data_IF_880202579859
#
_entry.id   IF_880202579859
#
_cell.length_a   1.000
_cell.length_b   1.000
_cell.length_c   1.000
_cell.angle_alpha   90.00
_cell.angle_beta   90.00
_cell.angle_gamma   90.00
#
_symmetry.space_group_name_H-M   'P 1'
#
loop_
_entity.id
_entity.type
_entity.pdbx_description
1 polymer ?
#
# COMPACT_ATOMS: atom_id res chain seq x y z
N UNK A 1 -3.13 38.94 20.77
CA UNK A 1 -2.42 37.71 22.21
C UNK A 1 -1.24 37.99 22.23
N UNK A 2 -0.84 38.29 23.58
CA UNK A 2 0.99 38.36 23.44
C UNK A 2 1.37 36.55 23.83
N UNK A 3 2.57 36.52 23.43
CA UNK A 3 2.99 35.21 23.19
C UNK A 3 3.48 34.66 24.59
N UNK A 4 3.21 33.28 24.61
CA UNK A 4 3.00 32.71 25.62
C UNK A 4 4.13 31.98 25.61
N UNK A 5 4.94 32.66 26.70
CA UNK A 5 6.07 32.22 27.09
C UNK A 5 6.05 30.83 27.75
N UNK A 6 6.66 29.64 26.97
CA UNK A 6 6.78 27.93 27.94
C UNK A 6 8.20 28.55 28.26
N UNK A 7 7.99 28.75 29.52
CA UNK A 7 9.24 28.77 30.61
C UNK A 7 9.88 26.61 30.92
N UNK A 8 10.81 26.74 30.50
CA UNK A 8 11.55 25.67 30.90
C UNK A 8 12.11 24.51 29.34
N UNK A 9 13.47 25.30 28.77
CA UNK A 9 14.20 24.66 27.70
C UNK A 9 15.11 23.70 27.86
N UNK A 10 14.35 22.48 28.37
CA UNK A 10 15.48 21.38 28.30
C UNK A 10 14.91 21.26 26.61
N UNK A 11 16.03 20.85 26.03
CA UNK A 11 16.03 20.36 24.09
C UNK A 11 15.47 19.17 23.97
N UNK A 12 14.66 18.60 23.23
CA UNK A 12 14.29 17.43 22.89
C UNK A 12 15.53 16.38 23.33
N UNK A 13 15.47 15.09 23.61
CA UNK A 13 16.88 14.38 23.58
C UNK A 13 17.09 13.76 22.48
N UNK A 14 15.52 13.98 21.38
CA UNK A 14 15.92 13.62 20.01
C UNK A 14 16.33 14.69 18.95
N UNK A 15 16.71 15.47 19.57
CA UNK A 15 16.90 16.77 18.86
C UNK A 15 18.28 16.71 18.07
N UNK A 16 19.28 16.11 18.54
CA UNK A 16 20.42 15.72 17.75
C UNK A 16 20.65 13.88 17.81
N UNK A 17 19.68 13.46 16.53
CA UNK A 17 19.34 12.49 15.83
C UNK A 17 20.83 11.55 15.81
N UNK A 18 21.67 12.19 15.76
CA UNK A 18 22.92 10.94 15.87
C UNK A 18 22.97 10.78 17.05
N UNK A 19 23.64 11.23 18.09
CA UNK A 19 22.96 11.40 19.45
C UNK A 19 22.34 10.29 20.24
N UNK A 20 21.17 10.74 19.65
CA UNK A 20 19.98 10.28 20.47
C UNK A 20 20.14 8.44 19.48
N UNK A 21 20.46 8.35 18.48
CA UNK A 21 20.81 7.15 17.58
C UNK A 21 22.31 6.36 18.01
N UNK A 22 22.89 7.04 19.14
CA UNK A 22 24.33 6.38 19.20
C UNK A 22 24.90 5.08 19.03
N UNK A 23 23.88 4.23 19.87
CA UNK A 23 24.13 2.91 19.62
C UNK A 23 24.00 2.41 18.25
N UNK A 24 22.79 2.81 17.29
CA UNK A 24 23.02 2.32 15.92
C UNK A 24 24.01 2.54 15.17
N UNK A 25 24.01 4.10 15.41
CA UNK A 25 25.43 4.83 14.34
C UNK A 25 26.34 4.45 14.49
N UNK A 26 27.36 3.86 15.93
CA UNK A 26 28.25 2.91 16.13
C UNK A 26 28.35 1.90 15.01
N UNK A 27 27.42 1.24 15.15
CA UNK A 27 27.91 0.19 14.43
C UNK A 27 26.92 -0.37 13.01
N UNK A 28 26.75 1.41 12.18
CA UNK A 28 25.38 1.09 10.99
C UNK A 28 26.47 1.00 9.84
N UNK A 29 27.52 1.52 9.91
CA UNK A 29 28.71 1.14 8.42
C UNK A 29 28.90 -0.44 8.36
N UNK A 30 28.83 -1.22 9.39
CA UNK A 30 29.06 -2.90 9.47
C UNK A 30 28.13 -2.96 9.02
N UNK A 31 26.61 -2.99 10.22
CA UNK A 31 25.08 -2.89 9.15
C UNK A 31 25.30 -3.24 7.74
N UNK A 32 25.38 -1.98 7.26
CA UNK A 32 25.25 -1.95 5.87
C UNK A 32 25.83 -2.43 4.85
N UNK A 33 27.29 -3.10 5.51
CA UNK A 33 28.19 -3.79 4.71
C UNK A 33 27.96 -5.32 4.80
N UNK A 34 27.08 -5.36 5.79
CA UNK A 34 26.69 -7.13 5.60
C UNK A 34 25.31 -7.31 5.73
N UNK A 35 24.17 -6.50 5.27
CA UNK A 35 22.68 -6.18 5.12
C UNK A 35 22.67 -6.42 3.35
N UNK A 36 22.05 -7.85 2.90
CA UNK A 36 22.14 -8.54 1.65
C UNK A 36 21.33 -7.51 1.57
N UNK A 37 20.12 -7.24 1.59
CA UNK A 37 19.35 -6.06 0.31
C UNK A 37 20.22 -4.88 0.32
N UNK A 38 20.30 -3.90 1.05
CA UNK A 38 21.51 -2.90 0.64
C UNK A 38 22.59 -3.09 -0.51
N UNK A 39 23.10 -4.60 -0.01
CA UNK A 39 24.29 -4.78 -1.35
C UNK A 39 23.88 -5.42 -2.31
N UNK A 40 22.75 -6.00 -2.17
CA UNK A 40 22.24 -6.23 -3.38
C UNK A 40 21.60 -4.88 -4.74
N UNK A 41 21.12 -3.86 -3.59
CA UNK A 41 20.73 -2.46 -4.29
C UNK A 41 22.12 -1.98 -4.81
N UNK A 42 23.00 -1.85 -3.81
CA UNK A 42 24.28 -1.17 -4.10
C UNK A 42 25.46 -1.36 -5.28
N UNK A 43 25.45 -3.09 -5.75
CA UNK A 43 26.23 -3.85 -6.40
C UNK A 43 25.31 -3.62 -8.12
N UNK A 44 25.96 -2.51 -8.63
CA UNK A 44 25.82 -2.13 -9.97
C UNK A 44 27.02 -0.84 -10.24
N UNK A 45 26.85 -1.30 -11.58
CA UNK A 45 27.82 -0.47 -12.59
C UNK A 45 27.52 1.02 -12.70
N UNK A 46 26.21 0.58 -12.55
CA UNK A 46 25.00 2.18 -12.69
C UNK A 46 25.11 3.19 -11.31
N UNK A 47 25.87 3.03 -11.11
CA UNK A 47 26.30 3.67 -9.66
C UNK A 47 27.00 4.71 -10.08
N UNK A 48 27.79 5.62 -10.94
CA UNK A 48 28.82 6.01 -11.40
C UNK A 48 29.23 7.35 -10.90
N UNK A 49 28.46 7.75 -9.94
CA UNK A 49 28.30 9.12 -9.23
C UNK A 49 27.88 8.71 -7.64
N UNK A 50 29.09 9.08 -6.51
CA UNK A 50 28.47 9.21 -5.62
C UNK A 50 26.93 9.82 -5.17
N UNK A 51 26.24 9.25 -4.04
CA UNK A 51 25.37 9.65 -3.46
C UNK A 51 25.53 9.51 -1.89
N UNK A 52 25.10 10.94 -1.20
CA UNK A 52 24.92 11.32 -0.21
C UNK A 52 23.32 11.12 0.50
N UNK A 53 23.04 10.43 1.35
CA UNK A 53 21.70 10.61 2.04
C UNK A 53 21.85 11.06 3.78
N UNK A 54 21.06 11.86 3.93
CA UNK A 54 20.79 12.57 5.49
C UNK A 54 19.86 12.25 6.38
N UNK A 55 19.90 12.16 7.49
CA UNK A 55 19.01 11.77 8.38
C UNK A 55 18.88 12.61 9.55
N UNK A 56 17.85 13.96 9.78
CA UNK A 56 17.89 14.69 10.62
C UNK A 56 16.61 14.96 11.56
N UNK A 57 16.80 15.32 12.50
CA UNK A 57 15.91 16.15 13.31
C UNK A 57 15.67 17.60 12.85
N UNK A 58 14.55 18.12 12.76
CA UNK A 58 14.56 19.74 12.53
C UNK A 58 14.72 20.19 14.06
N UNK A 59 15.36 21.24 13.97
CA UNK A 59 15.98 21.92 14.79
C UNK A 59 17.52 21.41 15.85
N UNK A 60 18.14 20.40 15.19
CA UNK A 60 19.13 19.74 15.07
C UNK A 60 20.24 20.05 14.34
N UNK A 61 21.44 20.63 14.33
CA UNK A 61 22.48 21.21 13.56
C UNK A 61 23.52 19.50 12.95
N UNK A 62 23.39 18.42 13.32
CA UNK A 62 23.73 17.41 13.00
C UNK A 62 22.71 16.34 12.04
N UNK A 63 23.27 15.84 11.25
CA UNK A 63 22.73 14.63 10.79
C UNK A 63 23.42 13.09 10.49
N UNK A 64 22.93 12.19 10.18
CA UNK A 64 23.28 10.80 10.40
C UNK A 64 23.57 10.67 8.69
N UNK A 65 24.81 10.51 8.40
CA UNK A 65 25.00 10.73 6.93
C UNK A 65 25.62 9.04 6.11
N UNK A 66 25.18 9.31 4.92
CA UNK A 66 25.29 7.89 4.57
C UNK A 66 25.63 8.07 2.75
N UNK A 67 27.03 7.71 2.01
CA UNK A 67 27.25 7.40 1.01
C UNK A 67 27.80 6.52 0.16
N UNK A 68 27.15 6.10 -0.97
CA UNK A 68 26.99 5.41 -1.35
C UNK A 68 27.85 5.39 -2.93
N UNK A 69 28.86 4.89 -3.15
CA UNK A 69 29.87 5.11 -4.14
C UNK A 69 29.86 4.15 -5.29
N UNK A 70 30.55 4.49 -6.49
CA UNK A 70 31.13 3.00 -7.39
C UNK A 70 31.31 1.86 -6.98
N UNK A 71 31.15 1.39 -7.02
CA UNK A 71 31.92 -0.21 -6.67
C UNK A 71 31.18 -0.99 -5.49
N UNK A 72 30.00 -0.48 -5.45
CA UNK A 72 29.45 -1.10 -4.16
C UNK A 72 29.88 -0.38 -2.83
N UNK A 73 30.37 0.55 -2.67
CA UNK A 73 31.17 0.74 -1.42
C UNK A 73 30.08 1.69 -0.90
N UNK A 74 30.06 1.74 0.40
CA UNK A 74 29.38 2.70 1.81
C UNK A 74 30.14 3.53 2.62
N UNK A 75 29.36 4.16 2.89
CA UNK A 75 30.45 5.20 4.35
C UNK A 75 29.64 5.73 4.79
N UNK A 76 29.82 6.12 6.32
CA UNK A 76 28.75 6.46 7.48
C UNK A 76 29.44 7.67 7.80
N UNK A 77 29.16 8.86 8.26
CA UNK A 77 29.76 9.53 9.20
C UNK A 77 28.30 10.36 9.84
N UNK A 78 28.71 11.36 10.46
CA UNK A 78 27.58 12.11 11.23
C UNK A 78 28.48 13.74 11.05
N UNK A 79 27.37 15.04 10.41
CA UNK A 79 28.20 16.21 10.25
C UNK A 79 26.97 16.93 9.89
N UNK A 80 27.52 18.15 9.05
CA UNK A 80 26.45 19.21 8.58
C UNK A 80 25.35 17.97 7.71
N UNK A 81 24.07 18.57 7.83
CA UNK A 81 23.47 18.23 7.09
C UNK A 81 23.61 18.89 5.08
N UNK A 82 24.43 19.72 5.18
CA UNK A 82 24.28 20.30 4.19
C UNK A 82 25.42 19.69 3.22
N UNK A 83 25.85 18.58 4.06
CA UNK A 83 27.01 17.56 3.08
C UNK A 83 26.29 16.66 2.28
N UNK A 84 24.72 16.42 2.57
CA UNK A 84 24.33 15.74 1.54
C UNK A 84 23.47 16.11 0.51
N UNK A 85 23.11 14.65 -0.36
CA UNK A 85 22.61 15.41 -2.00
C UNK A 85 21.19 15.68 -1.35
N UNK A 86 20.32 14.59 -0.52
CA UNK A 86 19.00 14.61 -0.11
C UNK A 86 19.09 14.69 1.30
N UNK A 87 18.24 14.74 2.45
CA UNK A 87 18.20 14.97 3.91
C UNK A 87 16.78 14.53 4.07
N UNK A 88 17.03 13.49 4.64
CA UNK A 88 15.16 13.38 5.71
C UNK A 88 14.99 13.75 6.54
N UNK A 89 13.94 14.49 6.98
CA UNK A 89 13.42 15.10 7.93
C UNK A 89 12.66 15.10 8.66
N UNK A 90 11.97 14.86 10.07
CA UNK A 90 10.88 15.11 10.61
C UNK A 90 11.29 16.24 12.51
N UNK A 91 10.31 15.97 13.11
CA UNK A 91 10.22 16.63 14.31
C UNK A 91 11.16 15.35 15.28
N UNK A 92 12.24 16.01 16.45
CA UNK A 92 12.12 15.22 17.47
C UNK A 92 11.42 14.20 17.73
N UNK A 93 9.79 14.45 17.99
CA UNK A 93 9.11 13.99 19.08
C UNK A 93 8.67 12.83 17.90
N UNK A 94 8.24 13.24 16.87
CA UNK A 94 8.29 11.93 15.18
C UNK A 94 9.59 11.14 15.36
N UNK A 95 10.62 11.22 15.29
CA UNK A 95 11.53 10.59 15.33
C UNK A 95 11.78 9.58 15.94
N UNK A 96 11.47 9.64 17.40
CA UNK A 96 11.33 9.21 18.51
C UNK A 96 10.59 7.61 18.52
N UNK A 97 9.14 8.44 18.15
CA UNK A 97 7.82 7.62 17.96
C UNK A 97 8.38 6.77 16.90
N UNK A 98 9.18 6.77 15.34
CA UNK A 98 9.41 6.25 14.71
C UNK A 98 10.79 4.89 14.96
N UNK A 99 11.56 5.57 15.66
CA UNK A 99 12.49 4.50 16.11
C UNK A 99 12.24 4.15 17.37
N UNK A 100 10.98 3.97 17.84
CA UNK A 100 10.51 2.76 18.90
C UNK A 100 10.63 1.55 18.39
N UNK A 101 10.65 0.57 19.31
CA UNK A 101 10.81 -0.83 19.34
C UNK A 101 9.45 -1.49 19.02
N UNK A 102 8.30 -0.67 19.07
CA UNK A 102 6.91 -1.44 18.27
C UNK A 102 6.39 0.46 17.96
N UNK A 103 6.64 0.70 16.80
CA UNK A 103 5.89 1.55 16.18
C UNK A 103 4.79 1.62 15.86
N UNK A 104 3.94 2.81 16.26
CA UNK A 104 2.48 2.67 15.67
C UNK A 104 2.34 3.58 14.65
N UNK A 105 1.05 3.17 14.20
CA UNK A 105 0.30 4.14 12.47
C UNK A 105 0.16 5.43 13.24
N UNK A 106 1.52 6.72 12.47
CA UNK A 106 1.63 6.27 11.35
C UNK A 106 3.24 6.62 11.19
N UNK A 107 4.01 5.87 11.87
CA UNK A 107 5.20 6.65 12.55
C UNK A 107 6.14 4.79 12.17
N UNK A 108 5.52 3.83 11.17
CA UNK A 108 6.35 2.86 11.01
C UNK A 108 6.90 2.99 9.44
N UNK A 109 6.82 3.87 8.95
CA UNK A 109 7.57 4.10 7.78
C UNK A 109 7.77 5.75 7.47
N UNK A 110 8.96 6.15 7.01
CA UNK A 110 9.18 7.71 6.36
C UNK A 110 8.06 8.18 5.31
N UNK A 111 7.46 7.30 4.35
CA UNK A 111 6.55 7.87 3.63
C UNK A 111 5.10 7.84 4.13
N UNK A 112 4.93 6.91 5.26
CA UNK A 112 3.56 7.16 6.18
C UNK A 112 3.71 8.50 6.80
N UNK A 113 5.16 8.87 7.66
CA UNK A 113 4.93 10.23 7.76
C UNK A 113 4.86 11.50 6.82
N UNK A 114 5.09 10.56 5.67
CA UNK A 114 5.34 12.12 5.03
C UNK A 114 3.66 12.54 4.36
N UNK A 115 2.78 11.17 4.25
CA UNK A 115 1.53 11.26 3.24
C UNK A 115 0.57 11.48 4.59
N UNK A 116 0.70 11.52 6.14
CA UNK A 116 0.59 12.33 7.07
C UNK A 116 0.61 13.81 7.28
N UNK A 117 1.23 14.16 6.47
CA UNK A 117 1.48 16.18 6.35
C UNK A 117 0.20 16.64 6.07
N UNK A 118 -0.90 16.03 5.58
CA UNK A 118 -2.15 16.39 5.40
C UNK A 118 -2.67 16.57 7.31
N UNK A 119 -2.04 16.15 8.31
CA UNK A 119 -2.82 16.28 9.77
C UNK A 119 -1.26 16.82 10.43
N UNK A 120 -0.51 16.76 10.14
CA UNK A 120 0.97 17.02 10.50
C UNK A 120 2.00 18.20 9.91
N UNK A 121 3.51 18.56 10.36
CA UNK A 121 4.01 19.22 10.06
C UNK A 121 5.35 19.08 9.77
N UNK A 122 6.16 19.19 9.23
CA UNK A 122 7.77 19.03 9.51
C UNK A 122 8.59 17.65 9.14
N UNK A 123 7.67 16.65 8.61
CA UNK A 123 8.11 15.74 7.36
C UNK A 123 8.47 15.92 5.87
N UNK A 124 9.58 15.79 5.72
CA UNK A 124 10.01 15.74 4.53
C UNK A 124 11.48 15.58 3.96
N UNK A 125 11.40 15.88 2.48
CA UNK A 125 12.95 15.79 2.35
C UNK A 125 13.57 17.46 1.54
N UNK A 126 14.71 17.74 1.87
CA UNK A 126 15.08 18.47 1.70
C UNK A 126 16.41 18.15 0.34
N UNK A 127 17.14 19.04 -0.34
CA UNK A 127 17.66 19.26 -1.36
C UNK A 127 17.48 18.66 -2.60
N UNK A 128 18.19 17.01 -3.43
CA UNK A 128 17.70 17.02 -4.52
C UNK A 128 16.78 15.96 -4.12
N UNK A 129 15.70 16.30 -4.55
CA UNK A 129 14.28 15.35 -4.80
C UNK A 129 14.21 14.57 -5.86
N UNK A 130 14.74 14.44 -7.19
CA UNK A 130 15.34 13.34 -7.76
C UNK A 130 15.88 12.17 -7.37
N UNK A 131 17.15 12.86 -6.67
CA UNK A 131 18.14 12.26 -6.45
C UNK A 131 17.59 11.54 -5.09
N UNK A 132 16.52 11.71 -4.56
CA UNK A 132 15.65 10.99 -3.54
C UNK A 132 14.63 10.20 -4.13
N UNK A 133 13.98 10.48 -5.07
CA UNK A 133 12.98 9.88 -5.77
C UNK A 133 13.93 8.17 -6.05
N UNK A 134 15.09 8.38 -6.59
CA UNK A 134 15.89 7.51 -7.36
C UNK A 134 16.57 6.43 -6.71
N UNK A 135 16.60 7.03 -4.90
CA UNK A 135 17.08 6.27 -3.91
C UNK A 135 16.70 5.71 -2.77
N UNK A 136 14.78 6.08 -2.91
CA UNK A 136 14.21 5.91 -1.62
C UNK A 136 14.34 5.00 -1.22
N UNK A 137 14.27 3.75 -1.65
CA UNK A 137 14.39 2.52 -1.44
C UNK A 137 15.83 1.99 -0.58
N UNK A 138 17.06 2.90 -0.72
CA UNK A 138 18.06 2.93 0.45
C UNK A 138 17.52 3.48 1.50
N UNK A 139 17.09 4.52 1.21
CA UNK A 139 16.50 5.30 2.66
C UNK A 139 15.85 4.62 3.24
N UNK A 140 14.78 3.89 2.81
CA UNK A 140 14.16 3.26 3.94
C UNK A 140 14.48 2.11 4.26
N UNK A 141 15.40 1.44 3.71
CA UNK A 141 16.04 0.78 4.29
C UNK A 141 17.38 0.68 5.56
N UNK A 142 18.01 2.10 4.98
CA UNK A 142 18.88 2.82 5.97
C UNK A 142 17.97 2.98 7.30
N UNK A 143 16.73 3.28 7.40
CA UNK A 143 15.64 3.85 8.44
C UNK A 143 15.56 2.68 9.14
N UNK A 144 15.06 1.41 8.40
CA UNK A 144 15.27 0.11 9.24
C UNK A 144 15.96 -0.37 9.80
N UNK A 145 17.52 -0.14 9.12
CA UNK A 145 18.64 -0.45 9.80
C UNK A 145 18.97 0.44 11.28
N UNK A 146 18.76 1.60 10.81
CA UNK A 146 19.00 2.50 12.25
C UNK A 146 17.55 1.93 13.52
N UNK A 147 16.51 1.93 13.28
CA UNK A 147 15.65 1.03 13.99
C UNK A 147 16.27 -0.24 14.88
N UNK A 148 16.65 -1.12 13.64
CA UNK A 148 17.67 -2.41 14.04
C UNK A 148 18.55 -2.20 15.11
N UNK A 149 19.41 -1.58 14.47
CA UNK A 149 20.86 -1.40 15.20
C UNK A 149 20.34 -0.86 16.82
N UNK A 150 19.45 0.17 16.78
CA UNK A 150 19.03 0.57 18.33
C UNK A 150 18.15 -0.52 18.76
N UNK A 151 17.36 -1.15 18.37
CA UNK A 151 16.25 -2.07 19.36
C UNK A 151 16.49 -3.35 18.98
N UNK A 152 17.19 -4.13 18.19
CA UNK A 152 17.06 -5.35 17.93
C UNK A 152 16.33 -5.34 16.88
N UNK A 153 16.47 -6.57 16.44
CA UNK A 153 15.33 -6.98 14.73
C UNK A 153 13.69 -6.81 15.30
N UNK A 154 13.05 -6.04 14.04
CA UNK A 154 11.74 -6.50 14.79
C UNK A 154 11.08 -7.90 14.41
N UNK A 155 10.20 -8.02 15.68
CA UNK A 155 9.71 -9.29 15.40
C UNK A 155 8.34 -9.40 14.88
N UNK A 156 8.62 -10.19 13.23
CA UNK A 156 7.67 -10.39 12.48
C UNK A 156 7.36 -11.85 12.35
N UNK A 157 5.67 -11.37 12.22
CA UNK A 157 4.81 -13.23 12.12
C UNK A 157 5.28 -13.78 11.02
N UNK A 158 5.07 -14.90 11.30
CA UNK A 158 5.65 -16.27 10.51
C UNK A 158 4.70 -16.57 9.14
N UNK A 159 4.82 -16.46 8.36
CA UNK A 159 4.39 -17.17 7.24
C UNK A 159 4.63 -19.00 6.94
N UNK A 160 3.64 -19.48 6.95
CA UNK A 160 3.92 -21.19 6.63
C UNK A 160 4.02 -21.26 5.70
N UNK A 161 4.75 -22.13 5.27
CA UNK A 161 5.29 -22.41 3.26
C UNK A 161 4.16 -23.99 3.70
N UNK A 162 3.67 -23.73 2.15
CA UNK A 162 2.92 -24.99 2.29
C UNK A 162 3.22 -25.20 -0.05
N UNK A 163 3.16 -26.57 0.28
CA UNK A 163 3.48 -27.16 -0.76
C UNK A 163 1.96 -27.34 -2.27
N UNK A 164 0.53 -27.23 -1.48
CA UNK A 164 -0.14 -27.28 -2.19
C UNK A 164 -0.89 -25.85 -2.67
N UNK A 165 -1.01 -25.71 -3.77
CA UNK A 165 -1.67 -24.94 -4.83
C UNK A 165 -3.14 -24.76 -5.11
N UNK A 166 -4.34 -24.33 -4.66
CA UNK A 166 -5.60 -24.67 -5.19
C UNK A 166 -5.71 -23.68 -6.35
N UNK A 167 -5.31 -22.93 -6.60
CA UNK A 167 -5.41 -21.78 -7.47
C UNK A 167 -5.83 -22.85 -9.22
N UNK A 168 -6.79 -22.58 -9.94
CA UNK A 168 -6.90 -22.42 -11.80
C UNK A 168 -6.61 -20.91 -12.27
N UNK A 169 -5.89 -20.82 -13.10
CA UNK A 169 -6.02 -19.71 -13.98
C UNK A 169 -5.89 -19.98 -15.28
N UNK A 170 -6.80 -18.99 -15.88
CA UNK A 170 -7.88 -19.32 -17.05
C UNK A 170 -7.62 -17.54 -17.74
N UNK A 171 -8.08 -17.69 -19.36
CA UNK A 171 -7.68 -16.38 -19.70
C UNK A 171 -9.71 -16.20 -20.10
N UNK A 172 -9.97 -15.25 -20.65
CA UNK A 172 -11.54 -14.68 -21.54
C UNK A 172 -11.44 -13.47 -21.57
N UNK A 173 -12.32 -13.64 -22.55
CA UNK A 173 -11.98 -12.07 -23.52
C UNK A 173 -13.72 -11.34 -22.85
N UNK A 174 -13.29 -10.39 -22.97
CA UNK A 174 -14.61 -9.36 -22.19
C UNK A 174 -14.11 -7.61 -23.20
N UNK A 175 -15.02 -7.00 -23.51
CA UNK A 175 -15.13 -5.72 -24.00
C UNK A 175 -15.27 -4.75 -22.96
N UNK A 176 -13.93 -4.25 -22.14
CA UNK A 176 -14.22 -2.89 -20.95
C UNK A 176 -14.21 -1.86 -21.37
N UNK A 177 -15.45 -0.93 -20.93
CA UNK A 177 -15.05 0.32 -21.42
C UNK A 177 -13.98 0.91 -21.29
N UNK A 178 -13.77 2.00 -22.47
CA UNK A 178 -12.51 2.68 -22.58
C UNK A 178 -11.26 1.79 -22.82
N UNK A 179 -10.98 1.17 -22.45
CA UNK A 179 -9.99 -0.10 -22.64
C UNK A 179 -9.83 -0.47 -23.93
N UNK A 180 -11.12 -1.44 -24.19
CA UNK A 180 -11.31 -1.98 -25.82
C UNK A 180 -11.69 -3.62 -25.11
N UNK A 181 -11.77 -3.95 -26.21
CA UNK A 181 -11.62 -5.54 -26.62
C UNK A 181 -10.42 -5.90 -25.59
N UNK A 182 -10.37 -6.91 -24.77
CA UNK A 182 -9.06 -7.47 -24.29
C UNK A 182 -8.97 -9.07 -23.93
N UNK A 183 -8.23 -9.95 -23.59
CA UNK A 183 -7.96 -11.03 -23.19
C UNK A 183 -7.57 -10.91 -22.04
N UNK A 184 -8.35 -10.91 -20.55
CA UNK A 184 -8.01 -10.88 -19.28
C UNK A 184 -7.94 -12.22 -18.10
N UNK A 185 -6.98 -12.26 -17.88
CA UNK A 185 -6.82 -13.32 -17.05
C UNK A 185 -7.38 -13.49 -15.32
N UNK A 186 -7.90 -14.77 -15.27
CA UNK A 186 -8.76 -15.01 -14.21
C UNK A 186 -8.02 -15.95 -13.51
N UNK A 187 -8.04 -16.34 -11.89
CA UNK A 187 -7.99 -17.12 -11.28
C UNK A 187 -9.26 -17.95 -10.62
N UNK A 188 -9.61 -18.72 -10.37
CA UNK A 188 -10.54 -19.48 -9.87
C UNK A 188 -9.69 -20.16 -7.94
N UNK A 189 -10.47 -20.44 -7.32
CA UNK A 189 -10.22 -21.60 -6.28
C UNK A 189 -11.29 -21.87 -5.33
N UNK A 190 -12.00 -22.81 -4.65
CA UNK A 190 -13.08 -23.20 -3.78
C UNK A 190 -13.88 -23.86 -4.48
N UNK A 191 -14.97 -23.92 -3.46
CA UNK A 191 -16.12 -24.85 -4.59
C UNK A 191 -17.31 -24.26 -3.12
N UNK A 192 -17.40 -23.12 -2.12
CA UNK A 192 -18.47 -23.08 -1.43
C UNK A 192 -19.62 -22.49 -2.06
N UNK A 193 -20.48 -21.89 -1.37
CA UNK A 193 -22.25 -21.56 -1.89
C UNK A 193 -21.58 -20.12 -2.51
N UNK A 194 -20.72 -19.57 -1.79
CA UNK A 194 -20.82 -17.83 -1.78
C UNK A 194 -19.53 -17.41 -2.84
N UNK A 195 -20.39 -16.73 -3.90
CA UNK A 195 -19.26 -16.26 -5.29
C UNK A 195 -18.61 -15.18 -4.89
N UNK A 196 -17.28 -14.88 -4.33
CA UNK A 196 -16.55 -13.88 -4.42
C UNK A 196 -15.70 -13.19 -5.49
N UNK A 197 -15.21 -12.02 -5.89
CA UNK A 197 -14.97 -11.32 -7.14
C UNK A 197 -13.41 -10.40 -6.11
N UNK A 198 -12.10 -10.65 -5.87
CA UNK A 198 -11.43 -10.11 -5.45
C UNK A 198 -10.83 -9.17 -6.35
N UNK A 199 -10.25 -8.18 -6.19
CA UNK A 199 -10.25 -6.81 -6.95
C UNK A 199 -8.70 -6.41 -6.33
N UNK A 200 -7.58 -6.56 -7.16
CA UNK A 200 -6.15 -6.08 -7.15
C UNK A 200 -6.03 -4.74 -6.83
N UNK A 201 -5.03 -4.09 -6.11
CA UNK A 201 -4.85 -2.82 -5.99
C UNK A 201 -4.00 -2.06 -7.32
N UNK A 202 -4.14 -0.74 -6.93
CA UNK A 202 -3.48 0.34 -8.17
C UNK A 202 -1.99 -0.53 -8.02
N UNK A 203 -1.57 -1.06 -9.74
CA UNK A 203 -0.92 -1.06 -10.41
C UNK A 203 -0.37 -2.49 -9.41
N UNK A 204 -1.03 -3.17 -9.39
CA UNK A 204 -0.50 -4.40 -9.21
C UNK A 204 -1.56 -5.80 -10.00
N UNK A 205 -1.83 -7.39 -9.13
CA UNK A 205 -2.60 -8.24 -10.06
C UNK A 205 -3.54 -9.15 -9.08
N UNK A 206 -3.77 -10.60 -9.19
CA UNK A 206 -4.39 -11.27 -8.95
C UNK A 206 -3.23 -12.08 -8.02
N UNK A 207 -2.47 -11.99 -7.91
CA UNK A 207 -1.40 -12.64 -7.10
C UNK A 207 -1.89 -12.22 -5.61
N UNK A 208 -1.78 -10.82 -5.16
CA UNK A 208 -2.18 -10.05 -3.81
C UNK A 208 -3.21 -11.59 -3.38
N UNK A 209 -4.47 -11.94 -3.77
CA UNK A 209 -5.36 -12.91 -2.97
C UNK A 209 -4.81 -14.14 -2.98
N UNK A 210 -4.00 -14.81 -3.58
CA UNK A 210 -3.25 -16.34 -3.32
C UNK A 210 -2.99 -16.71 -1.88
N UNK A 211 -2.72 -16.38 -1.37
CA UNK A 211 -3.00 -16.46 0.85
C UNK A 211 -4.18 -16.24 1.06
N UNK A 212 -5.40 -15.87 0.45
CA UNK A 212 -6.88 -16.47 0.81
C UNK A 212 -7.35 -17.06 0.08
N UNK A 213 -7.10 -17.19 -0.97
CA UNK A 213 -7.70 -18.48 -1.86
C UNK A 213 -7.04 -19.73 -1.87
N UNK A 214 -5.97 -19.86 -1.09
CA UNK A 214 -5.62 -20.59 -0.94
C UNK A 214 -5.65 -20.97 1.23
N UNK A 215 -6.52 -20.33 1.48
CA UNK A 215 -7.27 -20.80 2.75
C UNK A 215 -8.11 -21.42 2.87
N UNK A 216 -7.96 -22.51 3.34
CA UNK A 216 -9.23 -24.03 3.74
C UNK A 216 -10.60 -23.13 3.70
N UNK A 217 -10.67 -22.58 4.56
CA UNK A 217 -11.90 -22.11 5.36
C UNK A 217 -12.81 -21.34 4.57
N UNK A 218 -11.72 -20.28 3.62
CA UNK A 218 -12.00 -19.98 2.62
C UNK A 218 -12.37 -20.39 1.50
N UNK A 219 -11.98 -21.50 1.12
CA UNK A 219 -12.34 -22.52 0.06
C UNK A 219 -13.38 -23.28 0.24
N UNK A 220 -13.69 -23.83 1.29
CA UNK A 220 -14.99 -24.24 1.89
C UNK A 220 -16.18 -23.55 1.65
N UNK A 221 -16.37 -21.92 2.15
CA UNK A 221 -17.23 -21.62 1.78
C UNK A 221 -17.64 -20.93 0.94
N UNK A 222 -16.33 -20.44 0.13
CA UNK A 222 -16.52 -19.77 -1.13
C UNK A 222 -15.83 -20.46 -2.17
N UNK A 223 -16.71 -19.96 -3.35
CA UNK A 223 -16.40 -19.80 -4.61
C UNK A 223 -15.14 -18.78 -4.86
N UNK A 224 -14.21 -18.31 -5.34
CA UNK A 224 -13.24 -17.45 -5.54
C UNK A 224 -12.60 -16.88 -6.35
N UNK A 225 -12.97 -15.79 -7.10
CA UNK A 225 -12.41 -15.31 -8.38
C UNK A 225 -11.58 -14.31 -8.18
N UNK A 226 -10.10 -14.18 -8.90
CA UNK A 226 -9.30 -12.77 -9.00
C UNK A 226 -9.03 -13.00 -10.34
N UNK A 227 -8.73 -11.77 -10.35
CA UNK A 227 -8.77 -11.05 -12.07
C UNK A 227 -7.96 -10.29 -12.33
N UNK A 228 -6.68 -10.36 -13.28
CA UNK A 228 -5.93 -9.06 -13.54
C UNK A 228 -6.82 -7.72 -14.43
N UNK A 229 -6.71 -6.97 -13.92
CA UNK A 229 -7.45 -5.96 -14.87
C UNK A 229 -6.71 -5.67 -16.34
N UNK A 230 -7.67 -5.29 -17.50
CA UNK A 230 -6.66 -5.18 -18.51
C UNK A 230 -5.03 -4.33 -18.94
N UNK A 231 -4.00 -4.35 -19.36
CA UNK A 231 -2.60 -4.21 -19.26
C UNK A 231 -2.11 -4.74 -17.70
N UNK A 232 -2.52 -5.37 -16.82
CA UNK A 232 -2.39 -6.05 -15.51
C UNK A 232 -1.74 -7.24 -15.70
N UNK A 233 -0.68 -7.28 -14.52
CA UNK A 233 -0.27 -8.84 -14.46
C UNK A 233 -0.16 -9.57 -15.85
N UNK A 234 -1.07 -10.23 -15.71
CA UNK A 234 -0.94 -11.33 -17.06
C UNK A 234 -1.87 -11.20 -18.16
N UNK A 235 -2.75 -10.18 -17.81
CA UNK A 235 -3.62 -10.22 -18.99
C UNK A 235 -3.20 -8.71 -19.80
N UNK A 236 -3.89 -9.05 -21.10
CA UNK A 236 -3.22 -8.56 -22.33
C UNK A 236 -4.07 -6.95 -22.22
N UNK A 237 -3.45 -5.83 -22.82
CA UNK A 237 -4.08 -4.32 -23.29
C UNK A 237 -5.23 -4.25 -24.02
N UNK A 238 -5.95 -3.71 -23.36
CA UNK A 238 -7.45 -3.23 -24.55
C UNK A 238 -6.57 -3.12 -26.29
N UNK A 239 -7.44 -3.05 -26.49
CA UNK A 239 -7.59 -3.00 -28.10
C UNK A 239 -7.32 -1.25 -28.13
N UNK A 240 -7.93 -0.44 -27.11
CA UNK A 240 -7.93 0.94 -27.51
C UNK A 240 -6.30 1.78 -26.39
N UNK A 241 -5.79 0.56 -26.20
CA UNK A 241 -4.52 0.53 -25.14
C UNK A 241 -3.49 1.26 -26.13
N UNK A 242 -2.53 2.40 -25.20
CA UNK A 242 -1.84 3.27 -26.00
C UNK A 242 -0.60 3.35 -25.45
N UNK A 243 0.90 2.59 -25.47
CA UNK A 243 1.88 2.23 -24.67
C UNK A 243 1.77 4.30 -23.43
N UNK A 244 2.39 3.88 -22.34
CA UNK A 244 2.25 4.85 -21.19
C UNK A 244 1.11 5.80 -21.29
N UNK A 245 -0.06 5.84 -21.48
CA UNK A 245 -1.38 6.14 -21.71
C UNK A 245 -2.44 5.44 -20.63
N UNK A 246 -1.94 4.90 -19.94
CA UNK A 246 -2.99 4.03 -19.22
C UNK A 246 -3.41 4.91 -18.40
N UNK A 247 -4.34 4.73 -18.00
CA UNK A 247 -5.14 5.62 -17.12
C UNK A 247 -6.77 5.21 -16.67
N UNK A 248 -7.24 4.88 -15.64
CA UNK A 248 -8.46 4.40 -14.94
C UNK A 248 -9.59 5.62 -14.83
N UNK A 249 -10.41 5.09 -14.68
CA UNK A 249 -12.17 5.84 -13.77
C UNK A 249 -12.70 4.92 -13.82
N UNK A 250 -13.83 5.59 -12.81
CA UNK A 250 -14.76 4.77 -12.68
C UNK A 250 -15.64 3.61 -13.91
N UNK A 251 -16.23 4.42 -14.56
CA UNK A 251 -16.67 3.47 -15.61
C UNK A 251 -15.35 2.34 -16.50
N UNK A 252 -14.90 3.14 -16.41
CA UNK A 252 -13.57 1.96 -16.74
C UNK A 252 -13.25 0.87 -15.49
N UNK A 253 -13.67 1.05 -14.72
CA UNK A 253 -13.03 -0.04 -13.40
C UNK A 253 -14.57 -0.85 -12.89
N UNK A 254 -15.52 0.07 -13.04
CA UNK A 254 -17.12 -0.61 -12.92
C UNK A 254 -17.23 -1.62 -13.78
N UNK A 255 -17.45 -0.51 -14.66
CA UNK A 255 -17.82 -2.01 -16.24
C UNK A 255 -17.11 -2.74 -16.68
N UNK A 256 -15.51 -3.05 -16.20
CA UNK A 256 -14.50 -3.94 -16.44
C UNK A 256 -15.39 -5.37 -15.77
N UNK A 257 -15.23 -4.90 -13.80
CA UNK A 257 -16.24 -5.54 -13.45
C UNK A 257 -17.40 -6.62 -13.60
N UNK A 258 -18.35 -5.48 -14.04
CA UNK A 258 -19.53 -5.78 -14.58
C UNK A 258 -19.53 -6.99 -15.84
N UNK A 259 -18.61 -6.66 -16.81
CA UNK A 259 -18.49 -7.57 -17.77
C UNK A 259 -17.70 -9.21 -17.55
N UNK A 260 -16.70 -8.70 -16.43
CA UNK A 260 -16.22 -10.07 -15.90
C UNK A 260 -17.56 -10.90 -15.49
N UNK A 261 -18.37 -10.54 -14.37
CA UNK A 261 -19.41 -10.54 -13.86
C UNK A 261 -20.15 -11.31 -14.84
N UNK A 262 -20.63 -11.16 -15.66
CA UNK A 262 -21.34 -11.37 -16.80
C UNK A 262 -20.87 -12.36 -17.66
N UNK A 263 -19.52 -12.55 -18.10
CA UNK A 263 -18.67 -13.25 -18.83
C UNK A 263 -18.80 -14.44 -17.86
N UNK A 264 -18.24 -15.05 -16.80
CA UNK A 264 -18.27 -15.57 -16.00
C UNK A 264 -19.71 -16.05 -15.51
N UNK A 265 -20.98 -15.21 -15.78
CA UNK A 265 -21.97 -15.80 -15.45
C UNK A 265 -22.18 -16.14 -13.60
N UNK A 266 -21.67 -15.35 -13.04
CA UNK A 266 -21.86 -14.98 -11.71
C UNK A 266 -22.80 -14.90 -10.97
N UNK A 267 -23.74 -15.12 -10.19
CA UNK A 267 -25.26 -14.35 -9.54
C UNK A 267 -25.15 -14.03 -8.29
N UNK A 268 -25.01 -12.35 -8.09
CA UNK A 268 -24.85 -11.84 -7.34
C UNK A 268 -23.76 -12.37 -6.09
N UNK A 269 -22.36 -12.24 -6.65
CA UNK A 269 -20.93 -12.01 -6.44
C UNK A 269 -20.90 -10.89 -4.79
N UNK A 270 -20.13 -11.05 -3.99
CA UNK A 270 -19.81 -10.59 -3.81
C UNK A 270 -18.32 -9.75 -4.04
N UNK A 271 -18.20 -8.15 -4.13
CA UNK A 271 -17.20 -7.51 -5.01
C UNK A 271 -16.14 -7.14 -3.62
N UNK A 272 -14.78 -7.82 -3.27
CA UNK A 272 -13.79 -7.28 -2.34
C UNK A 272 -12.57 -6.83 -3.01
N UNK A 273 -12.50 -5.44 -2.25
CA UNK A 273 -11.16 -5.21 -3.22
C UNK A 273 -10.57 -4.02 -2.10
N UNK A 274 -8.92 -3.61 -2.30
CA UNK A 274 -7.85 -2.89 -1.12
C UNK A 274 -8.11 -1.43 -2.43
N UNK A 275 -7.89 -0.78 -1.58
CA UNK A 275 -6.98 0.60 -2.10
C UNK A 275 -7.63 1.54 -3.04
N UNK A 276 -7.51 1.71 -4.43
CA UNK A 276 -8.58 1.98 -5.66
C UNK A 276 -9.43 1.34 -5.34
N UNK A 277 -9.14 -0.47 -5.18
CA UNK A 277 -10.31 -1.37 -5.36
C UNK A 277 -11.25 -1.33 -3.98
N UNK A 278 -11.10 -0.59 -3.33
CA UNK A 278 -11.78 -0.34 -1.73
C UNK A 278 -12.53 0.61 -2.25
N UNK A 279 -12.36 1.45 -2.90
CA UNK A 279 -12.65 2.79 -3.74
C UNK A 279 -13.94 2.42 -4.98
N UNK A 280 -13.73 1.63 -5.47
CA UNK A 280 -14.42 0.80 -6.31
C UNK A 280 -15.47 -0.24 -5.70
N UNK A 281 -15.06 -0.59 -5.39
CA UNK A 281 -16.68 -1.64 -3.95
C UNK A 281 -17.66 -0.48 -3.83
N UNK A 282 -17.33 0.99 -3.12
CA UNK A 282 -17.86 1.79 -2.50
C UNK A 282 -18.96 2.32 -3.95
N UNK A 283 -18.13 2.56 -5.22
CA UNK A 283 -18.90 2.81 -6.27
C UNK A 283 -19.72 1.65 -7.00
N UNK A 284 -19.07 0.12 -6.65
CA UNK A 284 -20.16 -0.57 -7.20
C UNK A 284 -21.12 -0.94 -6.56
N UNK A 285 -21.32 -0.64 -4.89
CA UNK A 285 -22.41 -0.75 -4.08
C UNK A 285 -23.74 0.35 -4.66
N UNK A 286 -23.26 1.41 -4.96
CA UNK A 286 -23.89 2.50 -5.95
C UNK A 286 -24.65 2.20 -7.03
N UNK A 287 -23.54 1.22 -7.86
CA UNK A 287 -24.10 0.90 -9.35
C UNK A 287 -24.35 -0.83 -9.03
N UNK A 288 -25.18 -1.40 -7.97
CA UNK A 288 -25.29 -2.77 -8.17
C UNK A 288 -25.87 -3.39 -9.11
N UNK A 289 -27.42 -3.01 -9.36
CA UNK A 289 -27.82 -3.63 -10.06
C UNK A 289 -26.98 -3.72 -11.59
N UNK A 290 -26.29 -2.53 -11.78
CA UNK A 290 -25.62 -2.57 -13.52
C UNK A 290 -24.91 -3.88 -13.12
N UNK A 291 -24.00 -3.89 -11.86
CA UNK A 291 -23.08 -4.86 -11.92
C UNK A 291 -23.19 -5.91 -12.18
N UNK A 292 -24.72 -6.39 -11.63
CA UNK A 292 -25.20 -7.27 -10.56
C UNK A 292 -24.72 -8.06 -9.43
N UNK A 293 -24.24 -7.01 -8.51
CA UNK A 293 -23.44 -7.66 -7.17
C UNK A 293 -24.29 -7.55 -5.78
N UNK A 294 -23.74 -8.71 -5.30
CA UNK A 294 -24.83 -8.97 -4.52
C UNK A 294 -24.34 -8.53 -2.60
N UNK A 295 -23.13 -7.59 -3.13
CA UNK A 295 -22.75 -6.77 -1.49
C UNK A 295 -21.16 -6.82 -2.10
N UNK A 296 -20.87 -5.89 -1.00
CA UNK A 296 -19.22 -5.46 -1.21
C UNK A 296 -18.50 -5.84 -0.59
N UNK A 297 -17.35 -5.95 -0.15
CA UNK A 297 -16.48 -5.42 1.68
C UNK A 297 -15.31 -4.32 0.46
N UNK A 298 -15.14 -3.09 0.52
CA UNK A 298 -14.18 -2.62 0.51
C UNK A 298 -13.62 -2.43 1.89
N UNK A 299 -12.50 -2.83 1.21
CA UNK A 299 -10.82 -2.90 2.14
C UNK A 299 -10.22 -1.52 2.24
N UNK A 300 -9.77 -0.74 3.30
CA UNK A 300 -9.26 0.42 3.06
C UNK A 300 -9.55 1.12 1.73
N UNK A 301 -10.61 1.18 1.82
CA UNK A 301 -11.71 2.41 1.16
C UNK A 301 -12.59 3.58 1.93
N UNK A 302 -12.68 4.02 1.09
CA UNK A 302 -13.72 5.57 1.78
C UNK A 302 -14.26 5.87 0.30
N UNK A 303 -15.36 7.41 0.50
CA UNK A 303 -15.58 8.00 -0.30
C UNK A 303 -14.81 8.94 -0.99
N UNK A 304 -13.79 9.27 -0.93
CA UNK A 304 -13.32 10.70 -1.46
C UNK A 304 -12.14 10.58 -0.69
N UNK A 305 -10.66 10.31 -1.49
CA UNK A 305 -8.99 11.11 -0.86
C UNK A 305 -8.84 12.46 -2.03
N UNK A 306 -8.51 12.99 -0.84
CA UNK A 306 -7.70 14.55 -1.04
C UNK A 306 -5.86 14.34 -0.96
N UNK A 307 -5.59 13.11 -0.74
CA UNK A 307 -4.07 13.76 -1.01
C UNK A 307 -3.26 13.98 -1.85
N UNK A 308 -2.23 14.65 -1.82
CA UNK A 308 -1.30 15.27 -2.85
C UNK A 308 -0.72 13.83 -3.63
N UNK A 309 -0.73 14.29 -4.69
CA UNK A 309 0.15 12.91 -6.00
C UNK A 309 1.09 13.37 -6.06
N UNK A 310 1.93 12.57 -5.79
CA UNK A 310 3.42 12.60 -6.36
C UNK A 310 2.98 11.55 -7.62
N UNK A 311 4.46 12.63 -8.65
CA UNK A 311 4.53 12.06 -9.97
C UNK A 311 5.75 11.25 -10.41
N UNK A 312 6.66 10.73 -9.05
CA UNK A 312 7.73 10.42 -9.66
C UNK A 312 7.67 8.29 -10.17
N UNK A 313 6.60 7.89 -9.87
CA UNK A 313 5.98 6.97 -10.54
C UNK A 313 5.54 6.66 -11.85
N UNK A 314 5.99 7.97 -12.91
CA UNK A 314 6.21 8.10 -14.41
C UNK A 314 6.84 9.21 -14.80
N UNK A 315 7.98 9.08 -13.84
CA UNK A 315 9.05 10.18 -13.97
C UNK A 315 10.33 9.13 -15.41
N UNK A 316 10.60 9.98 -16.12
CA UNK A 316 11.64 9.31 -17.08
C UNK A 316 12.74 8.96 -16.74
N UNK A 317 13.62 9.47 -15.77
CA UNK A 317 14.49 9.55 -14.86
C UNK A 317 14.48 9.06 -13.26
N UNK A 318 13.33 8.23 -13.00
CA UNK A 318 12.79 7.64 -12.11
C UNK A 318 12.67 6.44 -12.40
N UNK A 319 13.46 5.44 -11.69
CA UNK A 319 13.32 3.66 -11.96
C UNK A 319 11.94 3.19 -11.39
N UNK A 320 10.76 3.03 -11.75
CA UNK A 320 9.24 2.71 -11.00
C UNK A 320 9.31 1.84 -10.74
N UNK A 321 9.98 0.54 -11.16
CA UNK A 321 10.59 -0.62 -10.58
C UNK A 321 10.95 -1.04 -8.88
N UNK A 322 11.88 1.10 -8.53
CA UNK A 322 12.51 0.85 -7.79
C UNK A 322 11.30 1.85 -6.32
N UNK A 323 10.99 2.74 -7.26
CA UNK A 323 9.90 4.02 -6.40
C UNK A 323 8.39 3.34 -5.81
N UNK A 324 8.24 2.88 -6.86
CA UNK A 324 6.78 2.00 -6.71
C UNK A 324 6.25 1.33 -5.57
N UNK A 325 7.23 0.15 -5.49
CA UNK A 325 7.71 -0.97 -4.39
C UNK A 325 7.94 -0.03 -2.88
N UNK A 326 8.99 0.84 -3.07
CA UNK A 326 9.15 1.67 -2.12
C UNK A 326 8.14 2.13 -1.28
N UNK A 327 7.25 3.13 -1.84
CA UNK A 327 6.16 3.66 -1.56
C UNK A 327 4.92 2.97 -0.69
N UNK A 328 4.87 1.62 -1.79
CA UNK A 328 3.83 0.88 -1.06
C UNK A 328 4.41 -0.20 0.20
N UNK A 329 5.96 -0.22 0.38
CA UNK A 329 5.92 -0.85 1.31
C UNK A 329 5.77 -0.54 2.73
N UNK A 330 6.14 1.41 2.67
CA UNK A 330 5.31 1.64 4.05
C UNK A 330 4.37 1.61 4.54
N UNK A 331 3.64 1.03 3.72
CA UNK A 331 1.98 1.09 4.08
C UNK A 331 1.79 -0.13 5.10
N UNK A 332 2.22 -1.30 4.98
CA UNK A 332 2.38 -2.77 5.55
C UNK A 332 2.25 -2.03 7.83
N UNK A 333 1.97 -3.06 7.88
CA UNK A 333 2.05 -3.58 9.33
C UNK A 333 3.60 -4.00 9.37
N UNK A 334 4.00 -3.14 10.61
CA UNK A 334 5.83 -3.63 10.88
C UNK A 334 5.86 -4.89 11.18
N UNK A 335 5.03 -5.48 11.96
CA UNK A 335 4.67 -7.33 12.15
C UNK A 335 5.13 -8.36 10.95
N UNK A 336 3.89 -7.75 10.02
CA UNK A 336 3.98 -8.48 8.69
C UNK A 336 5.28 -8.94 8.32
N UNK A 337 4.90 -11.02 8.40
CA UNK A 337 5.54 -11.70 7.47
C UNK A 337 6.62 -11.12 6.77
N UNK A 338 8.07 -11.06 6.57
CA UNK A 338 9.12 -11.04 5.16
C UNK A 338 8.69 -10.99 4.14
N UNK A 339 8.07 -12.30 3.91
CA UNK A 339 8.05 -13.15 2.89
C UNK A 339 6.91 -12.63 2.36
N UNK A 340 6.09 -11.93 2.68
CA UNK A 340 4.96 -11.59 2.19
C UNK A 340 5.19 -10.00 1.45
N UNK A 341 5.67 -8.89 2.84
CA UNK A 341 6.02 -7.97 2.50
C UNK A 341 6.91 -7.58 1.25
N UNK A 342 7.96 -9.16 0.80
CA UNK A 342 9.05 -9.02 -0.33
C UNK A 342 8.10 -9.43 -1.45
N UNK A 343 6.91 -9.86 -1.28
CA UNK A 343 5.88 -10.50 -2.41
C UNK A 343 5.14 -8.88 -2.62
N UNK A 344 5.06 -8.37 -2.29
CA UNK A 344 4.20 -6.91 -2.37
C UNK A 344 5.05 -6.38 -2.87
N UNK A 345 6.44 -5.99 -2.47
CA UNK A 345 7.40 -5.38 -2.96
C UNK A 345 7.54 -5.98 -5.10
N UNK A 346 7.78 -7.44 -4.70
CA UNK A 346 7.92 -7.85 -6.06
C UNK A 346 6.76 -7.55 -7.23
N UNK A 347 6.22 -7.61 -6.68
CA UNK A 347 4.45 -7.63 -7.44
C UNK A 347 4.44 -6.05 -8.22
N UNK A 348 4.82 -4.89 -7.00
CA UNK A 348 4.96 -3.47 -7.55
C UNK A 348 6.46 -3.08 -8.52
N UNK A 349 6.81 -3.86 -8.16
CA UNK A 349 8.85 -4.01 -8.99
C UNK A 349 7.94 -4.28 -10.72
N UNK A 350 7.17 -5.31 -10.61
CA UNK A 350 6.94 -6.55 -12.01
C UNK A 350 6.22 -5.33 -13.36
N UNK A 351 5.43 -4.16 -12.37
CA UNK A 351 4.33 -3.57 -13.61
C UNK A 351 4.90 -3.33 -14.75
N UNK A 352 4.21 -3.03 -16.11
CA UNK A 352 4.57 -2.32 -16.96
C UNK A 352 4.72 -0.35 -16.92
N UNK A 353 5.17 0.35 -17.34
CA UNK A 353 5.30 1.82 -17.30
C UNK A 353 4.41 2.66 -17.28
N UNK A 354 3.94 3.30 -16.34
CA UNK A 354 2.93 4.05 -15.98
C UNK A 354 1.27 3.27 -15.67
N UNK A 355 1.19 2.16 -15.36
CA UNK A 355 0.30 0.99 -14.82
C UNK A 355 -0.36 2.21 -14.14
N UNK A 356 0.23 1.37 -12.54
CA UNK A 356 0.65 2.39 -11.53
C UNK A 356 -0.24 3.97 -11.46
N UNK A 357 0.31 4.38 -12.25
CA UNK A 357 0.03 5.98 -12.56
C UNK A 357 -1.24 5.94 -13.26
N UNK A 358 -1.45 5.71 -14.01
CA UNK A 358 -2.76 5.53 -14.63
C UNK A 358 -4.14 5.29 -13.56
N UNK A 359 -3.48 4.30 -12.89
CA UNK A 359 -4.84 3.75 -11.60
C UNK A 359 -4.75 4.60 -10.76
N UNK A 360 -3.78 5.27 -10.51
CA UNK A 360 -3.93 6.59 -9.29
C UNK A 360 -4.80 8.10 -9.61
N UNK A 361 -4.78 7.33 -10.71
CA UNK A 361 -5.63 8.63 -11.75
C UNK A 361 -7.24 8.35 -10.93
N UNK A 362 -7.82 7.40 -10.46
CA UNK A 362 -9.01 7.01 -10.14
C UNK A 362 -8.53 7.47 -7.98
N UNK A 363 -7.84 6.83 -7.72
CA UNK A 363 -7.71 6.53 -6.66
C UNK A 363 -7.95 8.24 -5.99
N UNK A 364 -6.52 8.81 -6.46
CA UNK A 364 -6.46 10.13 -6.18
C UNK A 364 -7.04 11.47 -6.64
N UNK A 365 -8.21 12.02 -6.25
CA UNK A 365 -9.08 13.00 -6.77
C UNK A 365 -10.26 12.14 -7.92
N UNK A 366 -10.11 11.19 -8.48
CA UNK A 366 -10.84 10.85 -9.61
C UNK A 366 -12.27 10.35 -8.92
N UNK A 367 -12.13 9.70 -8.28
CA UNK A 367 -13.64 9.45 -7.61
C UNK A 367 -14.00 9.81 -6.48
N UNK A 368 -14.82 10.80 -6.86
CA UNK A 368 -15.97 11.25 -5.55
C UNK A 368 -17.58 10.58 -5.30
N UNK A 369 -17.78 9.97 -4.16
CA UNK A 369 -19.01 9.77 -4.10
C UNK A 369 -19.28 10.36 -2.58
N UNK A 370 -19.01 11.84 -2.30
CA UNK A 370 -19.37 11.99 -1.01
C UNK A 370 -20.92 12.12 -0.93
N UNK A 371 -21.04 13.08 -2.02
CA UNK A 371 -22.94 13.38 -2.00
C UNK A 371 -23.74 11.88 -2.46
N UNK A 372 -23.08 10.73 -2.94
CA UNK A 372 -23.28 9.60 -3.86
C UNK A 372 -23.91 8.24 -2.38
N UNK A 373 -22.64 8.52 -1.57
CA UNK A 373 -22.77 6.91 -0.94
C UNK A 373 -24.00 6.97 0.31
N UNK A 374 -25.01 7.78 0.90
CA UNK A 374 -26.07 8.03 1.25
C UNK A 374 -27.20 7.34 0.66
N UNK A 375 -27.28 7.16 -0.70
CA UNK A 375 -27.88 6.37 -1.84
C UNK A 375 -27.66 4.79 -1.84
N UNK A 376 -26.90 4.54 -1.23
CA UNK A 376 -26.64 3.12 -1.39
C UNK A 376 -27.93 2.35 -0.48
N UNK A 377 -28.80 1.84 -0.81
CA UNK A 377 -29.36 0.82 -0.91
C UNK A 377 -28.84 -0.28 0.02
N UNK A 378 -28.48 -0.61 1.40
CA UNK A 378 -27.75 -2.12 1.98
C UNK A 378 -28.76 -3.26 1.87
N UNK A 379 -30.13 -3.29 1.81
CA UNK A 379 -30.86 -4.29 1.51
C UNK A 379 -30.76 -4.87 0.17
N UNK A 380 -30.44 -3.97 -1.38
CA UNK A 380 -30.01 -4.84 -2.57
C UNK A 380 -28.86 -5.07 -2.12
N UNK A 381 -27.71 -4.26 -2.05
CA UNK A 381 -26.45 -4.45 -1.88
C UNK A 381 -25.27 -4.19 -0.65
N UNK A 382 -25.51 -5.39 0.47
CA UNK A 382 -24.78 -4.76 1.68
C UNK A 382 -23.48 -4.45 1.47
N UNK A 383 -23.09 -3.77 2.47
CA UNK A 383 -21.68 -2.95 2.52
C UNK A 383 -20.98 -3.14 3.41
N UNK A 384 -19.78 -4.02 3.84
CA UNK A 384 -18.99 -4.29 5.04
C UNK A 384 -17.69 -3.46 4.74
N UNK A 385 -16.97 -2.73 5.37
CA UNK A 385 -15.88 -1.60 5.31
C UNK A 385 -14.84 -2.23 6.24
N UNK A 386 -13.75 -3.29 5.46
CA UNK A 386 -12.48 -3.31 6.65
C UNK A 386 -11.31 -2.34 6.26
N UNK A 387 -10.66 -2.69 7.30
CA UNK A 387 -9.87 -1.12 7.34
C UNK A 387 -8.25 -1.15 8.03
N UNK A 388 -7.00 -1.74 7.85
CA UNK A 388 -6.29 -1.94 8.81
C UNK A 388 -6.15 -0.98 9.36
N UNK A 389 -5.35 -1.82 10.32
CA UNK A 389 -4.89 -0.32 11.76
C UNK A 389 -3.42 0.52 11.45
N UNK A 390 -2.45 -0.44 10.62
CA UNK A 390 -1.61 -0.04 9.82
C UNK A 390 -1.67 1.26 8.80
N UNK A 391 -2.77 1.40 8.35
CA UNK A 391 -3.64 2.00 6.86
C UNK A 391 -2.86 3.52 7.11
N UNK A 392 -2.18 4.40 6.35
CA UNK A 392 -1.91 5.64 6.61
C UNK A 392 -2.45 6.67 5.30
N UNK A 393 -3.23 5.67 4.29
CA UNK A 393 -3.06 6.39 3.13
C UNK A 393 -4.81 6.30 3.02
N UNK A 394 -6.04 5.23 3.70
CA UNK A 394 -7.25 5.23 3.89
C UNK A 394 -7.25 4.86 5.28
N UNK A 395 -7.58 6.06 5.97
CA UNK A 395 -7.21 5.65 7.63
C UNK A 395 -8.49 5.03 7.56
N UNK A 396 -8.55 4.04 9.18
CA UNK A 396 -9.71 3.80 10.23
C UNK A 396 -10.87 4.36 10.15
N UNK A 397 -10.36 5.78 10.55
CA UNK A 397 -11.35 7.20 10.56
C UNK A 397 -12.05 7.57 9.61
N UNK A 398 -11.29 7.40 8.20
CA UNK A 398 -11.90 7.86 6.71
C UNK A 398 -12.57 6.64 6.34
N UNK A 399 -12.44 5.34 6.35
CA UNK A 399 -13.01 4.12 6.19
C UNK A 399 -14.86 4.58 7.28
N UNK A 400 -14.46 4.57 8.34
CA UNK A 400 -15.61 4.42 9.33
C UNK A 400 -16.67 5.37 9.30
N UNK A 401 -15.97 6.75 8.47
CA UNK A 401 -16.70 8.19 8.55
C UNK A 401 -17.15 7.76 6.96
N UNK A 402 -17.06 6.97 5.65
CA UNK A 402 -17.64 6.72 5.24
C UNK A 402 -19.06 5.89 5.71
N UNK A 403 -18.39 5.16 6.33
CA UNK A 403 -19.68 3.69 6.78
C UNK A 403 -20.66 4.18 7.16
N UNK A 404 -20.57 5.45 8.12
CA UNK A 404 -21.86 6.29 8.80
C UNK A 404 -22.62 7.06 8.30
N UNK A 405 -22.29 7.53 6.81
CA UNK A 405 -23.31 8.03 6.02
C UNK A 405 -23.69 6.94 5.05
N UNK A 406 -23.50 5.46 5.05
CA UNK A 406 -24.94 4.88 5.01
C UNK A 406 -25.59 4.00 5.74
N UNK A 407 -26.97 4.23 5.11
CA UNK A 407 -27.59 3.74 6.32
C UNK A 407 -28.00 2.37 6.15
N UNK A 408 -27.06 1.59 7.57
CA UNK A 408 -27.17 0.01 7.48
C UNK A 408 -25.53 -0.40 7.19
N UNK A 409 -24.77 0.26 6.64
CA UNK A 409 -23.67 -0.44 6.44
C UNK A 409 -22.89 -0.79 7.68
N UNK A 410 -21.73 -1.64 7.67
CA UNK A 410 -20.57 -2.03 8.53
C UNK A 410 -19.52 -1.52 8.76
N UNK A 411 -18.78 -1.27 9.69
CA UNK A 411 -17.24 -1.02 9.63
C UNK A 411 -16.80 -2.07 10.71
N UNK A 412 -15.26 -2.55 10.32
CA UNK A 412 -14.35 -3.12 11.74
C UNK A 412 -13.21 -2.40 11.50
N UNK A 413 -12.30 -1.92 12.11
CA UNK A 413 -11.13 -2.07 12.15
C UNK A 413 -10.30 -3.44 12.32
N UNK A 414 -8.94 -3.84 11.48
CA UNK A 414 -8.38 -4.46 11.35
C UNK A 414 -7.29 -4.40 12.33
N UNK A 415 -6.68 -5.32 13.49
CA UNK A 415 -6.09 -5.19 14.38
C UNK A 415 -4.85 -5.74 13.70
N UNK A 416 -3.48 -5.08 13.84
CA UNK A 416 -2.30 -5.44 13.26
C UNK A 416 -1.96 -5.76 11.74
N UNK A 417 -3.10 -5.02 10.70
CA UNK A 417 -3.26 -5.50 9.12
C UNK A 417 -2.71 -3.82 9.15
N UNK A 418 -1.73 -3.26 7.95
CA UNK A 418 -2.15 -2.09 7.26
C UNK A 418 -2.96 -2.37 5.71
N UNK A 419 -2.42 -2.00 4.90
CA UNK A 419 -2.93 -1.25 3.48
C UNK A 419 -2.95 -2.82 2.88
N UNK A 420 -2.35 -3.99 3.14
CA UNK A 420 -2.73 -4.97 1.99
C UNK A 420 -2.87 -6.45 2.98
N UNK A 421 -3.96 -6.44 3.46
CA UNK A 421 -4.24 -7.37 4.77
C UNK A 421 -4.14 -8.82 3.50
N UNK A 422 -5.16 -8.83 2.65
CA UNK A 422 -4.91 -10.38 1.67
C UNK A 422 -3.54 -10.51 1.69
N UNK A 423 -2.63 -9.59 1.28
CA UNK A 423 -1.04 -10.45 1.22
C UNK A 423 0.03 -10.31 2.25
N UNK A 424 -0.23 -9.37 3.02
CA UNK A 424 0.55 -9.18 4.17
C UNK A 424 0.93 -10.10 5.08
N UNK A 425 -0.98 -9.99 5.62
CA UNK A 425 -0.98 -11.30 6.78
C UNK A 425 -2.59 -11.93 6.34
N UNK A 426 -2.56 -12.81 5.43
CA UNK A 426 -3.66 -13.72 5.42
C UNK A 426 -4.33 -14.42 6.40
N UNK A 427 -3.50 -14.73 7.13
CA UNK A 427 -3.48 -15.64 8.39
C UNK A 427 -4.84 -14.70 9.28
N UNK A 428 -4.28 -13.62 9.71
CA UNK A 428 -5.04 -11.99 10.48
C UNK A 428 -6.17 -11.71 9.41
N UNK A 429 -6.21 -11.81 8.31
CA UNK A 429 -7.22 -11.29 7.57
C UNK A 429 -8.42 -11.72 7.61
N UNK A 430 -8.27 -13.27 7.28
CA UNK A 430 -9.40 -14.49 6.49
C UNK A 430 -10.35 -14.30 7.84
N UNK A 431 -10.27 -14.45 9.02
CA UNK A 431 -11.22 -14.46 9.93
C UNK A 431 -11.93 -12.98 9.77
N UNK A 432 -11.68 -12.07 9.84
CA UNK A 432 -12.03 -10.60 9.54
C UNK A 432 -13.23 -10.52 8.13
N UNK A 433 -12.88 -11.33 7.07
CA UNK A 433 -13.45 -11.40 5.99
C UNK A 433 -14.46 -12.58 5.89
N UNK A 434 -14.47 -13.58 6.65
CA UNK A 434 -14.94 -14.17 6.36
C UNK A 434 -16.71 -14.08 7.63
N UNK A 435 -16.27 -12.96 8.63
CA UNK A 435 -17.52 -12.16 9.72
C UNK A 435 -18.02 -11.07 8.99
N UNK A 436 -17.14 -10.59 7.88
CA UNK A 436 -17.94 -9.33 7.04
C UNK A 436 -18.49 -10.38 5.98
N UNK A 437 -18.37 -11.64 5.58
CA UNK A 437 -18.86 -12.52 4.61
C UNK A 437 -20.52 -13.06 5.19
N UNK A 438 -20.20 -13.30 6.17
CA UNK A 438 -21.31 -13.74 7.37
C UNK A 438 -22.60 -12.82 7.49
N UNK A 439 -21.87 -11.73 7.87
CA UNK A 439 -22.80 -10.53 8.11
C UNK A 439 -23.60 -9.97 6.53
N UNK A 440 -22.52 -9.99 5.92
CA UNK A 440 -23.84 -9.99 4.36
C UNK A 440 -24.50 -10.69 3.98
N UNK A 441 -24.24 -12.18 3.91
CA UNK A 441 -25.38 -13.19 3.74
C UNK A 441 -26.50 -12.82 4.80
N UNK A 442 -26.29 -12.60 5.83
CA UNK A 442 -27.91 -12.33 6.94
C UNK A 442 -28.06 -11.51 6.52
N UNK A 443 -27.73 -9.93 6.09
CA UNK A 443 -28.29 -9.20 5.94
C UNK A 443 -29.09 -9.10 4.20
N UNK A 444 -28.74 -9.71 3.66
CA UNK A 444 -29.33 -10.37 2.13
C UNK A 444 -30.76 -10.93 2.49
N UNK A 445 -30.62 -12.04 4.11
CA UNK A 445 -31.61 -13.12 4.27
C UNK A 445 -32.76 -12.45 4.91
N UNK A 446 -32.53 -10.95 5.51
CA UNK A 446 -33.20 -9.94 6.52
C UNK A 446 -34.19 -9.05 5.36
#
# INVERSE_FOLDING_TARGET
MPPVNGANGTTHSWTSLPQAMSQAVSSLNKSLDKDPQWQAFIDTKAIFETVTMGVQSLGGDEAILVTVSPGAKTTTSTGSPSEADFVLRAQPEQWEKFFAADPVAPYTSFVGLQGMNIVQEGVGVDGNQVKFAQYCHLATRLLELLREGQNGPTKEDEQPETDEDHLTGKYIYITAPVWGRTKVFYETSGTGPQQIVFLHTAGSDSRQYHGVMNDARMREKCTMIAFDLPAHGRSFPGSNHIPGNHTNNEDAYVGTIREMVKALKLDKPIICGASMAGQVCVAVAIRAEEVGAGGTIPLQGCDYLTMDRQFNDKSPVCNQALFNPDWVYGMMAPQSPKVNKLLIWHLYSGQAYGIFHGDLDFYFGGFDARDRVSSIDVKKCPIYFLTGEYDWSTTPEMSQTTAKKIHGANFKAMKGLGHFPATEDPRKFVPYLLDAIEWIQKTRAS
#
